data_IF_031831373504
#
_entry.id   IF_031831373504
#
_cell.length_a   1.000
_cell.length_b   1.000
_cell.length_c   1.000
_cell.angle_alpha   90.00
_cell.angle_beta   90.00
_cell.angle_gamma   90.00
#
_symmetry.space_group_name_H-M   'P 1'
#
loop_
_entity.id
_entity.type
_entity.pdbx_description
1 polymer ?
#
# COMPACT_ATOMS: atom_id res chain seq x y z
N UNK A 1 -19.10 -27.14 10.03
CA UNK A 1 -17.82 -26.28 10.46
C UNK A 1 -18.16 -24.68 9.85
N UNK A 2 -17.92 -23.56 10.37
CA UNK A 2 -17.78 -22.34 9.70
C UNK A 2 -16.44 -22.16 8.92
N UNK A 3 -16.74 -21.39 7.65
CA UNK A 3 -15.66 -21.27 6.99
C UNK A 3 -15.52 -19.60 7.03
N UNK A 4 -14.61 -18.96 6.89
CA UNK A 4 -14.28 -17.94 6.90
C UNK A 4 -13.48 -17.67 5.52
N UNK A 5 -13.52 -16.50 4.29
CA UNK A 5 -12.70 -16.10 3.30
C UNK A 5 -12.38 -14.35 3.35
N UNK A 6 -10.89 -14.32 3.22
CA UNK A 6 -9.98 -13.39 3.31
C UNK A 6 -10.11 -12.21 2.08
N UNK A 7 -10.43 -11.35 1.76
CA UNK A 7 -10.93 -10.68 0.28
C UNK A 7 -9.63 -9.23 0.30
N UNK A 8 -8.77 -9.36 -0.76
CA UNK A 8 -7.70 -8.18 -0.85
C UNK A 8 -8.34 -7.81 -2.56
N UNK A 9 -9.25 -6.56 -2.37
CA UNK A 9 -9.05 -6.44 -3.68
C UNK A 9 -10.53 -7.30 -5.06
N UNK A 10 -11.24 -8.15 -4.29
CA UNK A 10 -12.02 -9.03 -4.92
C UNK A 10 -10.78 -10.25 -5.08
N UNK A 11 -9.54 -10.32 -4.59
CA UNK A 11 -8.92 -11.43 -4.96
C UNK A 11 -9.24 -12.22 -3.66
N UNK A 12 -9.29 -13.80 -3.53
CA UNK A 12 -9.76 -14.37 -2.11
C UNK A 12 -7.94 -14.72 -2.00
N UNK A 13 -7.60 -13.91 -0.82
CA UNK A 13 -6.23 -14.30 -0.55
C UNK A 13 -6.25 -15.66 0.88
N UNK A 14 -7.37 -15.56 1.49
CA UNK A 14 -6.85 -17.09 2.39
C UNK A 14 -8.53 -17.42 2.58
N UNK A 15 -8.59 -18.16 3.15
CA UNK A 15 -9.62 -19.40 3.88
C UNK A 15 -9.00 -19.33 5.15
N UNK A 16 -10.00 -19.50 6.05
CA UNK A 16 -9.74 -19.42 7.58
C UNK A 16 -11.12 -20.71 8.26
N UNK A 17 -10.36 -21.30 9.06
CA UNK A 17 -11.26 -22.40 9.61
C UNK A 17 -10.89 -22.69 11.28
N UNK A 18 -11.82 -21.84 12.00
CA UNK A 18 -12.09 -21.59 13.41
C UNK A 18 -12.35 -23.05 13.81
N UNK A 19 -11.41 -23.58 14.94
CA UNK A 19 -12.09 -24.77 15.84
C UNK A 19 -11.58 -24.26 17.44
N UNK A 20 -12.44 -25.13 18.32
CA UNK A 20 -11.97 -24.68 19.59
C UNK A 20 -10.27 -24.78 19.78
N UNK A 21 -9.64 -23.78 20.05
CA UNK A 21 -8.13 -23.93 20.34
C UNK A 21 -7.18 -24.07 19.28
N UNK A 22 -7.91 -23.80 18.26
CA UNK A 22 -7.09 -23.80 16.66
C UNK A 22 -7.57 -23.17 15.76
N UNK A 23 -6.38 -22.47 14.77
CA UNK A 23 -7.12 -21.60 13.76
C UNK A 23 -6.24 -23.14 12.65
N UNK A 24 -6.66 -23.53 11.56
CA UNK A 24 -6.07 -23.76 10.48
C UNK A 24 -7.36 -22.74 9.19
N UNK A 25 -5.41 -22.63 7.99
CA UNK A 25 -6.18 -22.15 6.76
C UNK A 25 -5.40 -22.19 5.92
N UNK A 26 -5.47 -21.87 4.68
CA UNK A 26 -4.86 -21.75 3.15
C UNK A 26 -5.05 -20.64 2.92
N UNK A 27 -3.58 -20.28 2.42
CA UNK A 27 -3.48 -18.55 1.65
C UNK A 27 -3.32 -18.79 0.18
N UNK A 28 -3.26 -18.02 -0.46
CA UNK A 28 -3.13 -17.74 -1.89
C UNK A 28 -1.42 -18.06 -2.08
N UNK A 29 -0.96 -18.91 -2.85
CA UNK A 29 0.24 -19.55 -3.57
C UNK A 29 0.29 -18.21 -4.44
N UNK A 30 1.33 -17.00 -4.29
CA UNK A 30 1.68 -16.31 -5.58
C UNK A 30 2.09 -16.85 -6.61
N UNK A 31 3.17 -18.00 -6.74
CA UNK A 31 3.73 -18.90 -7.70
C UNK A 31 2.24 -19.34 -8.48
N UNK A 32 1.27 -20.10 -7.61
CA UNK A 32 0.41 -20.97 -8.15
C UNK A 32 -0.66 -20.12 -9.04
N UNK A 33 -0.79 -19.18 -8.07
CA UNK A 33 -2.16 -18.23 -8.67
C UNK A 33 -3.61 -19.14 -7.85
N UNK A 34 -3.06 -19.97 -6.76
CA UNK A 34 -4.28 -20.71 -6.12
C UNK A 34 -4.19 -20.84 -4.43
N UNK A 35 -5.25 -21.61 -4.06
CA UNK A 35 -4.92 -21.35 -2.39
C UNK A 35 -4.32 -22.70 -2.23
N UNK A 36 -3.18 -22.78 -1.51
CA UNK A 36 -2.11 -23.86 -0.92
C UNK A 36 -3.16 -24.56 -0.07
N UNK A 37 -2.39 -25.76 0.55
CA UNK A 37 -2.86 -26.58 0.82
C UNK A 37 -3.06 -26.07 2.86
N UNK A 38 -4.28 -26.85 3.16
CA UNK A 38 -5.12 -26.10 4.73
C UNK A 38 -4.17 -27.09 5.24
N UNK A 39 -3.88 -26.33 6.54
CA UNK A 39 -2.78 -26.16 7.62
C UNK A 39 -3.04 -25.62 8.93
N UNK A 40 -2.26 -26.15 9.78
CA UNK A 40 -2.70 -25.00 11.14
C UNK A 40 -1.92 -24.05 10.75
N UNK A 41 -2.40 -22.91 11.22
CA UNK A 41 -1.87 -21.60 11.56
C UNK A 41 -0.86 -21.37 12.80
N UNK A 42 0.19 -21.04 12.31
CA UNK A 42 1.30 -20.84 13.58
C UNK A 42 1.67 -19.39 14.02
N UNK A 43 2.13 -18.86 14.79
CA UNK A 43 2.92 -17.83 15.08
C UNK A 43 3.35 -17.07 13.84
N UNK A 44 4.47 -17.87 13.47
CA UNK A 44 5.25 -17.14 12.29
C UNK A 44 3.88 -16.95 10.84
N UNK A 45 3.10 -17.63 10.70
CA UNK A 45 2.41 -17.58 9.18
C UNK A 45 1.24 -16.67 9.98
N UNK A 46 0.92 -16.31 11.25
CA UNK A 46 -0.35 -15.09 11.55
C UNK A 46 0.85 -13.51 11.83
N UNK A 47 1.83 -13.72 12.32
CA UNK A 47 2.84 -12.67 12.23
C UNK A 47 2.75 -11.96 10.49
N UNK A 48 3.12 -13.00 10.12
CA UNK A 48 3.77 -13.02 8.18
C UNK A 48 2.41 -12.19 7.96
N UNK A 49 1.02 -12.88 8.08
CA UNK A 49 0.28 -12.55 7.52
C UNK A 49 -0.42 -11.09 7.56
N UNK A 50 -0.46 -11.09 9.32
CA UNK A 50 -0.53 -9.95 9.32
C UNK A 50 0.41 -8.68 9.18
N UNK A 51 1.50 -8.95 9.06
CA UNK A 51 2.58 -7.95 8.13
C UNK A 51 2.35 -6.92 7.07
N UNK A 52 1.82 -8.32 6.41
CA UNK A 52 1.18 -8.34 4.58
C UNK A 52 0.40 -7.44 4.83
N UNK A 53 -0.92 -7.68 5.11
CA UNK A 53 -2.62 -7.33 5.01
C UNK A 53 -3.05 -6.65 5.74
N UNK A 54 -2.12 -6.51 7.23
CA UNK A 54 -2.30 -5.52 8.39
C UNK A 54 -3.68 -5.96 9.28
N UNK A 55 -4.15 -7.46 9.34
CA UNK A 55 -4.85 -7.99 9.55
C UNK A 55 -4.11 -9.34 10.09
N UNK A 56 -4.63 -8.99 11.74
CA UNK A 56 -4.49 -10.69 12.33
C UNK A 56 -5.71 -11.78 12.63
N UNK A 57 -5.40 -12.46 12.05
CA UNK A 57 -6.52 -13.68 12.26
C UNK A 57 -6.71 -14.17 13.27
N UNK A 58 -5.30 -14.47 14.25
CA UNK A 58 -5.56 -14.69 15.85
C UNK A 58 -6.27 -14.25 16.59
N UNK A 59 -5.78 -12.41 16.49
CA UNK A 59 -7.02 -11.38 17.43
C UNK A 59 -8.03 -11.56 17.02
N UNK A 60 -8.59 -11.88 15.71
CA UNK A 60 -9.51 -11.79 15.19
C UNK A 60 -11.28 -12.55 15.75
N UNK A 61 -10.49 -14.08 15.82
CA UNK A 61 -10.76 -15.04 16.12
C UNK A 61 -11.40 -15.34 17.00
N UNK A 62 -10.03 -14.80 18.12
CA UNK A 62 -10.19 -14.74 19.49
C UNK A 62 -10.95 -13.52 20.43
N UNK A 63 -11.42 -12.66 19.65
CA UNK A 63 -12.05 -11.46 19.97
C UNK A 63 -13.45 -11.81 19.55
N UNK A 64 -13.96 -12.80 18.65
CA UNK A 64 -14.94 -13.03 18.21
C UNK A 64 -16.40 -12.64 19.17
N UNK A 65 -16.29 -13.66 20.14
CA UNK A 65 -17.26 -14.14 21.57
C UNK A 65 -17.17 -12.69 22.41
N UNK A 66 -16.69 -12.10 22.71
CA UNK A 66 -16.47 -10.49 22.85
C UNK A 66 -17.42 -9.81 22.18
N UNK A 67 -17.49 -9.25 20.59
CA UNK A 67 -17.75 -8.92 19.68
C UNK A 67 -18.95 -9.26 19.90
N UNK A 68 -19.60 -10.08 20.04
CA UNK A 68 -21.21 -11.08 19.89
C UNK A 68 -21.83 -10.46 20.87
N UNK A 69 -21.32 -10.27 22.23
CA UNK A 69 -21.70 -10.57 23.35
C UNK A 69 -22.32 -8.57 23.65
N UNK A 70 -21.18 -8.04 22.92
CA UNK A 70 -21.23 -6.36 22.74
C UNK A 70 -22.25 -5.79 21.62
N UNK A 71 -22.13 -6.77 20.69
CA UNK A 71 -23.52 -6.28 19.57
C UNK A 71 -24.26 -7.09 20.35
N UNK A 72 -25.00 -8.07 20.53
CA UNK A 72 -26.07 -9.04 21.00
C UNK A 72 -27.06 -7.35 21.39
N UNK A 73 -26.79 -6.72 22.22
CA UNK A 73 -27.38 -5.52 23.04
C UNK A 73 -27.60 -4.53 22.01
N UNK A 74 -27.26 -4.44 20.58
CA UNK A 74 -28.18 -3.62 20.00
C UNK A 74 -27.95 -2.18 20.48
N UNK A 75 -27.12 -1.48 21.31
CA UNK A 75 -26.76 -0.26 21.76
C UNK A 75 -25.77 0.32 20.92
N UNK A 76 -25.76 2.05 20.64
CA UNK A 76 -25.16 2.95 19.54
C UNK A 76 -25.07 3.81 20.70
N UNK A 77 -23.44 4.06 20.94
CA UNK A 77 -21.93 3.67 20.68
C UNK A 77 -21.97 2.41 21.33
N UNK A 78 -21.14 1.41 20.71
CA UNK A 78 -20.93 0.15 21.50
C UNK A 78 -19.31 0.54 21.78
N UNK A 79 -18.97 -0.27 23.20
CA UNK A 79 -17.39 -0.40 23.54
C UNK A 79 -16.86 -1.44 23.76
N UNK A 80 -16.22 -2.28 22.98
CA UNK A 80 -15.32 -3.37 22.70
C UNK A 80 -14.13 -3.66 22.02
N UNK A 81 -13.29 -4.27 23.25
CA UNK A 81 -11.92 -4.42 23.10
C UNK A 81 -11.04 -3.00 23.17
N UNK A 82 -11.39 -2.19 24.01
CA UNK A 82 -10.85 -0.60 23.69
C UNK A 82 -11.30 0.17 22.50
N UNK A 83 -12.02 0.01 22.11
CA UNK A 83 -12.82 0.49 20.64
C UNK A 83 -14.23 1.27 20.52
N UNK A 84 -14.38 2.05 20.21
CA UNK A 84 -15.94 2.30 20.40
C UNK A 84 -16.91 2.30 18.72
N UNK A 85 -17.80 1.94 18.57
CA UNK A 85 -18.36 1.46 17.62
C UNK A 85 -20.00 2.36 17.34
N UNK A 86 -19.87 2.57 16.75
CA UNK A 86 -21.41 3.01 16.13
C UNK A 86 -22.14 2.36 15.08
N UNK A 87 -23.58 1.83 15.32
CA UNK A 87 -24.60 1.32 14.69
C UNK A 87 -24.82 1.65 13.43
N UNK A 88 -24.86 1.38 12.41
CA UNK A 88 -25.27 2.15 11.01
C UNK A 88 -26.62 0.95 10.71
N UNK A 89 -27.15 1.84 9.74
CA UNK A 89 -28.30 1.01 9.40
C UNK A 89 -28.43 -0.13 8.77
N UNK A 90 -27.38 -0.26 7.43
CA UNK A 90 -26.90 -1.72 6.69
C UNK A 90 -26.48 -2.56 8.18
N UNK A 91 -26.71 -2.12 8.93
CA UNK A 91 -25.94 -3.44 9.64
C UNK A 91 -24.67 -3.78 10.32
N UNK A 92 -23.93 -2.69 9.97
CA UNK A 92 -22.16 -2.46 10.71
C UNK A 92 -22.19 -1.52 11.88
N UNK A 93 -21.47 -1.76 12.22
CA UNK A 93 -20.48 -1.27 13.51
C UNK A 93 -19.37 -0.59 13.19
N UNK A 94 -19.55 1.01 12.61
CA UNK A 94 -18.11 1.39 12.20
C UNK A 94 -17.36 2.20 13.71
N UNK A 95 -15.85 1.40 13.43
CA UNK A 95 -15.36 1.65 14.16
C UNK A 95 -14.90 3.33 14.53
N UNK A 96 -14.81 4.07 15.71
CA UNK A 96 -14.51 5.75 15.93
C UNK A 96 -12.87 5.81 15.93
N UNK A 97 -12.59 6.74 15.99
CA UNK A 97 -11.35 7.51 16.51
C UNK A 97 -10.09 6.52 16.13
N UNK A 98 -10.31 5.86 14.99
CA UNK A 98 -9.24 4.74 14.61
C UNK A 98 -8.65 5.20 13.08
N UNK A 99 -7.54 5.55 13.04
CA UNK A 99 -6.77 6.21 11.31
C UNK A 99 -7.23 5.38 10.27
N UNK A 100 -7.47 3.94 10.89
CA UNK A 100 -7.97 2.76 9.44
C UNK A 100 -8.69 2.05 10.55
N UNK A 101 -10.15 2.63 10.30
CA UNK A 101 -11.07 1.78 10.79
C UNK A 101 -11.61 0.58 10.51
N UNK A 102 -11.76 0.02 11.58
CA UNK A 102 -12.41 -1.42 11.48
C UNK A 102 -14.37 -1.48 11.46
N UNK A 103 -14.75 -1.90 10.35
CA UNK A 103 -16.24 -2.02 10.19
C UNK A 103 -16.91 -3.48 10.80
N UNK A 104 -17.75 -3.70 11.26
CA UNK A 104 -17.97 -4.90 11.92
C UNK A 104 -19.40 -5.43 10.98
N UNK A 105 -19.23 -6.03 10.18
CA UNK A 105 -21.32 -6.59 9.76
C UNK A 105 -21.45 -7.61 11.20
N UNK A 106 -22.53 -7.08 12.12
CA UNK A 106 -23.25 -8.08 12.78
C UNK A 106 -24.82 -8.58 12.43
N UNK A 107 -24.96 -9.34 12.33
CA UNK A 107 -26.32 -10.19 11.74
C UNK A 107 -26.72 -11.74 12.27
N UNK A 108 -27.87 -11.65 12.46
CA UNK A 108 -28.32 -12.90 12.89
C UNK A 108 -27.79 -13.34 14.06
N UNK A 109 -27.63 -12.45 15.00
CA UNK A 109 -27.14 -12.75 16.32
C UNK A 109 -25.61 -12.93 16.41
N UNK A 110 -24.90 -12.76 15.53
CA UNK A 110 -23.49 -12.53 15.44
C UNK A 110 -22.71 -12.07 14.32
N UNK A 111 -21.22 -11.76 14.75
CA UNK A 111 -19.92 -11.28 13.70
C UNK A 111 -20.53 -12.12 12.64
N UNK A 112 -20.54 -11.15 11.17
CA UNK A 112 -20.45 -12.29 9.84
C UNK A 112 -19.06 -11.47 8.95
N UNK A 113 -18.82 -10.37 9.32
CA UNK A 113 -17.45 -10.00 8.44
C UNK A 113 -16.86 -8.70 9.41
N UNK A 114 -15.45 -8.55 8.77
CA UNK A 114 -14.65 -7.28 9.39
C UNK A 114 -14.23 -6.52 8.28
N UNK A 115 -14.27 -5.66 7.40
CA UNK A 115 -13.74 -4.86 6.75
C UNK A 115 -12.87 -3.47 7.25
N UNK A 116 -11.45 -3.54 6.67
CA UNK A 116 -10.66 -2.52 6.70
C UNK A 116 -10.37 -2.09 5.49
N UNK A 117 -10.07 -0.34 5.62
CA UNK A 117 -9.89 -0.07 4.70
C UNK A 117 -8.81 0.92 5.02
N UNK A 118 -7.59 0.85 4.54
CA UNK A 118 -5.99 1.58 4.82
C UNK A 118 -5.40 1.78 3.33
N UNK A 119 -3.77 2.39 3.90
CA UNK A 119 -3.31 2.86 2.57
C UNK A 119 -3.06 1.99 0.73
N UNK A 120 -3.50 1.17 1.22
CA UNK A 120 -2.92 -0.37 0.17
C UNK A 120 -4.39 -0.92 0.15
N UNK A 121 -5.58 -0.58 0.40
CA UNK A 121 -6.49 -0.60 -0.08
C UNK A 121 -7.52 -1.65 0.63
N UNK A 122 -8.86 -1.76 0.23
CA UNK A 122 -9.26 -2.74 1.42
C UNK A 122 -9.57 -3.70 1.36
N UNK A 123 -9.75 -4.14 2.60
CA UNK A 123 -9.76 -5.91 2.97
C UNK A 123 -10.84 -5.94 3.54
N UNK A 124 -11.03 -7.49 3.14
CA UNK A 124 -12.88 -7.96 3.43
C UNK A 124 -12.62 -9.46 4.13
N UNK A 125 -12.25 -9.57 5.90
CA UNK A 125 -12.68 -11.05 6.19
C UNK A 125 -14.25 -11.06 6.45
N UNK A 126 -14.93 -12.24 5.93
CA UNK A 126 -16.26 -12.20 5.94
C UNK A 126 -16.54 -14.08 5.83
N UNK A 127 -17.46 -14.35 6.98
CA UNK A 127 -18.15 -15.62 6.72
C UNK A 127 -18.70 -15.79 5.70
N UNK A 128 -18.25 -17.02 4.87
CA UNK A 128 -18.79 -17.56 4.06
C UNK A 128 -20.23 -18.02 3.67
N UNK A 129 -20.78 -17.37 2.68
CA UNK A 129 -22.37 -17.08 2.26
C UNK A 129 -22.88 -15.39 2.67
N UNK A 130 -22.13 -14.73 3.64
CA UNK A 130 -22.16 -13.55 3.39
C UNK A 130 -21.72 -12.51 2.60
N UNK A 131 -20.99 -12.40 1.68
CA UNK A 131 -20.24 -12.27 0.49
C UNK A 131 -20.99 -10.80 0.85
N UNK A 132 -22.22 -11.22 -0.05
CA UNK A 132 -23.25 -10.12 -1.14
C UNK A 132 -23.65 -8.92 -0.28
N UNK A 133 -23.79 -9.31 1.35
CA UNK A 133 -23.58 -7.64 2.41
C UNK A 133 -22.33 -6.89 2.85
N UNK A 134 -21.70 -7.14 1.90
CA UNK A 134 -19.76 -6.90 2.07
C UNK A 134 -19.39 -6.16 0.58
N UNK A 135 -18.38 -5.55 0.64
CA UNK A 135 -17.80 -5.36 -0.70
C UNK A 135 -17.75 -6.13 -1.22
N UNK A 136 -16.83 -7.46 -0.75
CA UNK A 136 -17.08 -8.27 -1.56
C UNK A 136 -18.18 -9.26 -2.52
N UNK A 137 -18.72 -8.85 -2.47
CA UNK A 137 -20.42 -9.47 -2.87
C UNK A 137 -20.27 -8.46 -4.93
N UNK A 138 -19.88 -7.32 -4.65
CA UNK A 138 -19.73 -6.36 -5.74
C UNK A 138 -18.53 -7.26 -6.86
N UNK A 139 -17.31 -7.07 -6.02
CA UNK A 139 -16.06 -7.82 -6.51
C UNK A 139 -16.64 -8.95 -7.32
N UNK A 140 -17.06 -9.65 -6.70
CA UNK A 140 -17.57 -11.16 -6.91
C UNK A 140 -18.05 -11.50 -7.66
N UNK A 141 -18.78 -10.07 -8.00
CA UNK A 141 -20.01 -10.09 -9.73
C UNK A 141 -19.06 -9.17 -10.54
N UNK A 142 -18.12 -8.56 -10.29
CA UNK A 142 -17.44 -8.06 -11.12
C UNK A 142 -16.31 -9.13 -11.88
N UNK A 143 -15.62 -9.74 -11.12
CA UNK A 143 -14.78 -11.03 -11.62
C UNK A 143 -14.59 -12.14 -10.31
N UNK A 144 -14.73 -13.37 -10.93
CA UNK A 144 -13.89 -14.69 -10.01
C UNK A 144 -12.88 -14.46 -9.27
N UNK A 145 -13.00 -14.41 -7.44
CA UNK A 145 -11.65 -14.73 -6.73
C UNK A 145 -10.61 -15.39 -6.95
N UNK A 146 -10.48 -16.36 -8.25
CA UNK A 146 -10.45 -17.59 -7.79
C UNK A 146 -10.22 -18.22 -9.49
N UNK A 147 -9.36 -19.04 -10.54
CA UNK A 147 -7.77 -18.30 -9.75
C UNK A 147 -7.63 -16.73 -10.37
N UNK A 148 -6.48 -16.57 -9.07
CA UNK A 148 -5.52 -15.54 -9.60
C UNK A 148 -4.57 -15.55 -10.72
N UNK A 149 -4.01 -14.81 -11.01
CA UNK A 149 -2.93 -14.83 -12.29
C UNK A 149 -1.72 -15.55 -11.42
N UNK A 150 -1.14 -16.05 -11.46
CA UNK A 150 0.38 -16.15 -10.66
C UNK A 150 1.00 -15.07 -10.82
N UNK A 151 1.84 -14.48 -9.45
CA UNK A 151 3.25 -13.72 -9.80
C UNK A 151 4.01 -14.22 -10.24
N UNK A 152 4.75 -13.75 -11.46
CA UNK A 152 5.88 -14.18 -11.68
C UNK A 152 7.09 -13.05 -11.92
N UNK A 153 8.07 -12.85 -10.97
CA UNK A 153 9.25 -11.52 -10.95
C UNK A 153 9.87 -12.19 -12.10
N UNK A 154 10.40 -11.03 -12.77
CA UNK A 154 11.39 -10.93 -13.78
C UNK A 154 12.83 -10.22 -13.64
N UNK A 155 12.75 -9.68 -12.35
CA UNK A 155 13.97 -9.26 -11.81
C UNK A 155 13.60 -7.89 -11.54
N UNK A 156 15.36 -7.27 -11.44
CA UNK A 156 15.61 -6.06 -11.45
C UNK A 156 16.05 -5.29 -12.41
N UNK A 157 15.61 -4.80 -13.20
CA UNK A 157 16.11 -3.99 -14.79
C UNK A 157 16.66 -2.17 -14.41
N UNK A 158 17.76 -1.72 -14.77
CA UNK A 158 18.54 -0.79 -14.91
C UNK A 158 18.18 -0.02 -16.02
N UNK A 159 17.14 0.90 -15.86
CA UNK A 159 16.10 1.55 -16.67
C UNK A 159 16.54 3.15 -16.82
N UNK A 160 17.45 3.00 -18.22
CA UNK A 160 18.47 4.56 -18.64
C UNK A 160 17.27 5.63 -19.11
N UNK A 161 17.76 6.76 -17.67
CA UNK A 161 17.14 8.15 -18.38
C UNK A 161 18.08 8.63 -19.64
N UNK A 162 17.44 9.62 -20.12
CA UNK A 162 17.76 10.09 -21.33
C UNK A 162 19.40 10.85 -21.18
N UNK A 163 19.58 10.90 -19.62
CA UNK A 163 21.23 11.85 -19.24
C UNK A 163 22.07 10.55 -18.79
N UNK A 164 21.83 9.38 -18.94
CA UNK A 164 22.44 8.23 -18.79
C UNK A 164 22.43 7.99 -17.06
N UNK A 165 21.70 8.59 -16.58
CA UNK A 165 21.18 8.06 -15.49
C UNK A 165 20.70 6.58 -14.88
N UNK A 166 20.36 5.18 -14.62
CA UNK A 166 19.77 4.40 -14.75
C UNK A 166 18.79 3.95 -13.04
N UNK A 167 17.85 3.81 -13.66
CA UNK A 167 16.63 3.79 -12.68
C UNK A 167 16.19 2.58 -11.87
N UNK A 168 16.88 1.67 -11.26
CA UNK A 168 16.64 0.50 -10.31
C UNK A 168 14.84 0.01 -10.71
N UNK A 169 14.19 -1.18 -11.61
CA UNK A 169 12.91 -1.37 -11.21
C UNK A 169 12.80 -2.86 -11.15
N UNK A 170 12.29 -2.93 -10.12
CA UNK A 170 11.32 -4.33 -10.14
C UNK A 170 10.05 -4.53 -11.05
N UNK A 171 10.23 -6.09 -11.59
CA UNK A 171 9.34 -6.02 -12.66
C UNK A 171 8.68 -7.49 -12.32
N UNK A 172 7.33 -7.31 -12.35
CA UNK A 172 6.55 -8.43 -12.08
C UNK A 172 5.64 -8.74 -13.31
N UNK A 173 5.11 -10.43 -13.56
CA UNK A 173 4.41 -10.20 -14.70
C UNK A 173 3.22 -11.38 -14.53
N UNK A 174 1.99 -11.54 -14.78
CA UNK A 174 1.16 -12.44 -14.61
C UNK A 174 1.90 -13.74 -15.27
N UNK A 175 2.04 -15.13 -14.54
CA UNK A 175 2.83 -15.97 -15.02
C UNK A 175 2.23 -16.86 -16.17
N UNK A 176 1.03 -16.48 -16.22
CA UNK A 176 0.13 -17.13 -17.27
C UNK A 176 -0.20 -16.49 -18.43
N UNK A 177 0.05 -15.14 -18.83
CA UNK A 177 -0.02 -14.36 -19.81
C UNK A 177 -0.09 -15.21 -21.39
N UNK A 178 -0.88 -15.04 -21.59
CA UNK A 178 -0.79 -15.78 -23.29
C UNK A 178 -0.08 -14.49 -24.51
N UNK A 179 0.27 -13.24 -23.99
CA UNK A 179 0.71 -11.86 -24.89
C UNK A 179 1.04 -10.99 -23.87
N UNK A 180 1.30 -9.55 -24.85
CA UNK A 180 1.78 -8.42 -23.99
C UNK A 180 0.62 -8.14 -23.09
N UNK A 181 0.72 -7.39 -22.14
CA UNK A 181 -0.13 -6.91 -20.95
C UNK A 181 -0.11 -5.40 -20.28
N UNK A 182 -0.98 -4.70 -20.05
CA UNK A 182 -0.83 -3.43 -19.70
C UNK A 182 0.18 -3.62 -17.97
N UNK A 183 0.49 -2.49 -18.52
CA UNK A 183 1.68 -1.90 -16.83
C UNK A 183 1.03 -1.22 -15.99
N UNK A 184 1.23 -1.53 -14.72
CA UNK A 184 0.90 -0.35 -13.64
C UNK A 184 2.52 -0.32 -12.95
N UNK A 185 2.39 1.05 -13.07
CA UNK A 185 4.10 1.86 -12.37
C UNK A 185 4.08 2.15 -10.86
N UNK A 186 4.86 2.22 -10.14
CA UNK A 186 4.99 2.70 -8.92
C UNK A 186 6.20 2.97 -8.79
N UNK A 187 6.56 4.32 -8.56
CA UNK A 187 8.30 5.49 -8.54
C UNK A 187 7.94 5.73 -6.90
N UNK A 188 8.91 5.19 -6.22
CA UNK A 188 9.15 5.56 -4.91
C UNK A 188 10.49 5.72 -4.49
N UNK A 189 10.42 6.81 -4.09
CA UNK A 189 12.01 7.60 -2.73
C UNK A 189 12.13 6.61 -1.80
N UNK A 190 11.39 5.43 -1.43
CA UNK A 190 10.84 4.61 0.12
C UNK A 190 11.76 3.54 -0.23
N UNK A 191 12.64 2.82 -1.32
CA UNK A 191 12.76 1.37 -1.72
C UNK A 191 11.84 0.26 -2.24
N UNK A 192 11.67 0.29 -3.52
CA UNK A 192 11.24 -0.96 -4.52
C UNK A 192 10.89 -1.98 -3.50
N UNK A 193 11.89 -2.60 -2.60
CA UNK A 193 11.83 -3.55 -1.97
C UNK A 193 10.59 -3.80 -0.57
N UNK A 194 10.49 -2.70 0.11
CA UNK A 194 10.33 -2.58 1.28
C UNK A 194 8.71 -3.36 1.19
N UNK A 195 7.66 -3.04 0.43
CA UNK A 195 6.23 -3.61 0.15
C UNK A 195 5.52 -3.92 -1.52
N UNK A 196 6.45 -4.41 -2.49
CA UNK A 196 6.02 -4.43 -3.36
C UNK A 196 4.84 -5.39 -3.59
N UNK A 197 4.37 -6.69 -2.41
CA UNK A 197 3.40 -7.39 -2.27
C UNK A 197 2.15 -6.16 -2.02
N UNK A 198 1.99 -4.51 -1.34
CA UNK A 198 0.99 -4.66 -1.88
C UNK A 198 0.41 -3.61 -3.09
N UNK A 199 0.89 -4.17 -4.08
CA UNK A 199 0.45 -3.59 -5.39
C UNK A 199 0.47 -5.45 -6.27
N UNK A 200 0.66 -6.47 -5.59
CA UNK A 200 0.34 -7.32 -6.86
C UNK A 200 -1.03 -8.20 -6.90
N UNK A 201 -1.85 -7.43 -6.09
CA UNK A 201 -3.33 -7.48 -7.00
C UNK A 201 -3.90 -6.81 -8.24
N UNK A 202 -2.47 -6.33 -9.00
CA UNK A 202 -2.68 -5.73 -10.24
C UNK A 202 -2.09 -6.98 -11.07
N UNK A 203 -1.21 -7.75 -10.59
CA UNK A 203 -0.77 -8.87 -11.61
C UNK A 203 -1.49 -9.62 -11.69
N UNK A 204 -2.01 -10.39 -9.97
CA UNK A 204 -2.86 -11.01 -10.00
C UNK A 204 -4.50 -10.88 -10.89
N UNK A 205 -4.64 -9.76 -11.52
CA UNK A 205 -5.23 -9.41 -12.67
C UNK A 205 -4.95 -9.16 -13.61
N UNK A 206 -3.47 -9.90 -13.98
CA UNK A 206 -3.45 -9.70 -15.51
C UNK A 206 -3.08 -8.79 -15.92
N UNK A 207 -2.35 -7.48 -14.67
CA UNK A 207 -0.89 -6.50 -15.46
C UNK A 207 0.01 -6.82 -15.34
N UNK A 208 0.88 -6.55 -15.63
CA UNK A 208 2.33 -6.45 -15.40
C UNK A 208 2.29 -5.24 -14.55
N UNK A 209 3.45 -5.31 -12.97
CA UNK A 209 3.78 -4.62 -12.56
C UNK A 209 5.32 -3.96 -12.50
N UNK A 210 5.29 -2.65 -12.25
CA UNK A 210 6.73 -1.98 -12.34
C UNK A 210 7.16 -1.45 -10.87
N UNK A 211 7.74 -1.61 -10.13
CA UNK A 211 7.83 -0.84 -8.91
C UNK A 211 9.56 -0.08 -8.48
N UNK A 212 9.57 1.13 -8.96
CA UNK A 212 10.91 1.99 -9.18
C UNK A 212 11.55 2.53 -8.04
N UNK A 213 12.19 2.33 -7.80
CA UNK A 213 13.09 3.25 -6.83
C UNK A 213 13.70 4.69 -8.10
N UNK A 214 13.04 6.07 -7.30
CA UNK A 214 13.35 7.09 -7.87
C UNK A 214 14.68 7.44 -7.81
N UNK A 215 15.52 8.36 -8.68
CA UNK A 215 17.31 9.30 -8.21
C UNK A 215 17.54 8.57 -7.75
N UNK A 216 18.58 8.11 -7.24
CA UNK A 216 19.30 8.77 -5.99
C UNK A 216 18.96 8.19 -5.25
N UNK A 217 17.77 7.21 -5.10
CA UNK A 217 17.21 6.30 -4.21
C UNK A 217 17.44 5.06 -4.18
N UNK A 218 17.67 4.25 -3.26
CA UNK A 218 17.75 2.61 -3.18
C UNK A 218 18.62 2.20 -3.66
N UNK A 219 18.94 1.21 -5.06
CA UNK A 219 18.98 1.13 -5.45
C UNK A 219 19.24 1.52 -7.17
N UNK A 220 18.92 2.66 -7.40
CA UNK A 220 18.65 3.76 -8.37
C UNK A 220 20.11 4.93 -8.17
N UNK A 221 20.39 5.31 -9.76
CA UNK A 221 21.45 6.03 -9.59
C UNK A 221 21.67 7.60 -9.36
N UNK A 222 22.79 8.41 -9.41
CA UNK A 222 22.63 10.06 -9.13
C UNK A 222 21.82 10.05 -7.76
N UNK A 223 21.55 11.81 -8.38
CA UNK A 223 21.49 11.95 -7.04
C UNK A 223 20.02 12.71 -6.62
N UNK A 224 19.82 12.14 -5.22
CA UNK A 224 18.12 12.46 -5.03
C UNK A 224 17.49 13.92 -4.96
N UNK A 225 17.22 14.53 -5.50
CA UNK A 225 16.76 16.18 -5.73
C UNK A 225 15.10 15.65 -5.59
N UNK A 226 14.57 16.10 -4.41
CA UNK A 226 13.03 15.84 -4.65
C UNK A 226 12.28 16.76 -5.09
N UNK A 227 11.00 16.06 -6.15
CA UNK A 227 10.82 16.87 -7.11
C UNK A 227 11.35 17.13 -8.33
N UNK A 228 12.45 17.14 -8.63
CA UNK A 228 13.33 17.87 -9.38
C UNK A 228 13.27 17.72 -10.82
N UNK A 229 13.85 15.82 -10.74
CA UNK A 229 13.89 15.20 -12.19
C UNK A 229 13.09 14.23 -12.25
N UNK A 230 11.62 14.30 -11.94
CA UNK A 230 9.91 12.85 -12.14
C UNK A 230 9.91 13.64 -13.34
N UNK A 231 9.63 14.79 -14.07
CA UNK A 231 8.67 14.83 -15.40
C UNK A 231 10.00 14.15 -16.48
N UNK A 232 10.96 14.26 -16.10
CA UNK A 232 12.43 13.61 -17.33
C UNK A 232 12.26 11.76 -17.48
N UNK A 233 12.56 11.47 -15.69
CA UNK A 233 12.58 10.36 -15.52
C UNK A 233 11.31 10.04 -15.57
N UNK A 234 10.13 9.93 -15.64
CA UNK A 234 8.78 9.62 -15.39
C UNK A 234 8.45 9.38 -16.80
N UNK A 235 8.94 10.06 -17.51
CA UNK A 235 9.07 10.04 -18.88
C UNK A 235 9.71 9.09 -19.72
N UNK A 236 10.90 9.25 -19.33
CA UNK A 236 11.85 7.99 -20.13
C UNK A 236 11.69 6.56 -19.39
N UNK A 237 11.15 6.79 -18.41
CA UNK A 237 10.85 5.07 -17.77
C UNK A 237 9.09 4.64 -18.40
N UNK A 238 8.46 5.40 -19.20
CA UNK A 238 7.09 5.26 -19.56
C UNK A 238 7.20 4.65 -20.82
N UNK A 239 8.33 5.09 -21.31
CA UNK A 239 8.83 5.04 -23.09
C UNK A 239 9.55 3.77 -23.18
N UNK A 240 10.75 3.07 -21.87
CA UNK A 240 11.14 2.34 -21.66
C UNK A 240 10.05 1.38 -21.74
N UNK A 241 9.55 1.28 -20.14
CA UNK A 241 7.97 0.19 -20.36
C UNK A 241 7.42 -0.33 -22.13
N UNK A 242 6.89 0.58 -22.36
CA UNK A 242 5.93 0.44 -23.68
C UNK A 242 6.56 -0.39 -24.45
N UNK A 243 8.10 -0.34 -24.36
CA UNK A 243 9.01 -1.02 -25.36
C UNK A 243 9.63 -2.37 -25.17
N UNK A 244 8.52 -2.72 -23.64
CA UNK A 244 9.27 -4.09 -23.76
C UNK A 244 8.16 -5.29 -24.03
N UNK A 245 8.76 -6.66 -24.24
CA UNK A 245 7.91 -7.50 -25.29
C UNK A 245 6.82 -8.26 -24.48
N UNK A 246 6.49 -7.64 -22.89
CA UNK A 246 6.06 -8.35 -22.25
C UNK A 246 4.95 -7.41 -22.08
N UNK A 247 4.92 -5.69 -22.28
CA UNK A 247 3.86 -4.83 -22.29
C UNK A 247 3.08 -4.12 -23.43
N UNK A 248 1.97 -3.91 -23.46
CA UNK A 248 1.46 -4.21 -24.42
C UNK A 248 1.74 -2.09 -24.52
N UNK A 249 2.50 -1.49 -24.40
CA UNK A 249 2.25 0.11 -24.67
C UNK A 249 1.46 1.00 -23.51
N UNK A 250 0.50 0.10 -22.79
CA UNK A 250 -0.59 1.00 -22.19
C UNK A 250 -0.14 0.77 -20.53
N UNK A 251 0.29 2.23 -20.17
CA UNK A 251 0.91 2.23 -18.63
C UNK A 251 -0.04 2.97 -17.88
N UNK A 252 -0.21 2.33 -16.65
CA UNK A 252 -1.22 3.13 -15.26
C UNK A 252 -0.22 3.71 -14.15
N UNK A 253 -0.21 4.61 -13.63
CA UNK A 253 0.47 5.02 -12.39
C UNK A 253 -0.80 5.04 -10.97
N UNK A 254 0.09 4.20 -9.53
CA UNK A 254 -0.65 4.26 -8.47
C UNK A 254 0.58 4.73 -7.07
N UNK A 255 0.01 5.10 -6.57
CA UNK A 255 0.72 5.46 -5.52
C UNK A 255 0.40 6.60 -4.46
N UNK A 256 0.32 7.12 -3.02
CA UNK A 256 -0.15 7.97 -2.62
C UNK A 256 1.46 9.52 -1.93
N UNK A 257 0.96 10.32 -1.59
CA UNK A 257 2.11 11.41 -1.15
C UNK A 257 2.91 11.42 -2.37
N UNK A 258 4.16 11.07 -2.02
CA UNK A 258 5.27 11.60 -3.40
C UNK A 258 5.14 10.70 -4.16
N UNK A 259 4.29 9.09 -3.79
CA UNK A 259 4.44 8.62 -5.48
C UNK A 259 3.34 8.92 -6.03
N UNK A 260 2.25 9.77 -5.73
CA UNK A 260 1.21 10.46 -6.33
C UNK A 260 1.70 11.78 -6.69
N UNK A 261 3.07 12.40 -6.53
CA UNK A 261 2.95 13.97 -7.00
C UNK A 261 3.87 13.08 -7.98
N UNK A 262 4.62 12.17 -8.55
CA UNK A 262 5.65 11.49 -9.65
C UNK A 262 4.77 11.56 -10.75
N UNK A 263 3.41 10.80 -10.59
CA UNK A 263 2.21 10.79 -11.73
C UNK A 263 2.26 12.08 -12.28
N UNK A 264 1.95 13.20 -11.69
CA UNK A 264 1.55 14.20 -12.19
C UNK A 264 2.70 14.82 -12.71
N UNK A 265 3.68 14.54 -12.67
CA UNK A 265 4.90 15.04 -13.26
C UNK A 265 5.20 14.02 -14.45
N UNK A 266 5.19 12.78 -14.34
CA UNK A 266 4.85 12.11 -15.61
C UNK A 266 3.79 12.16 -16.57
N UNK A 267 2.54 12.76 -16.10
CA UNK A 267 1.18 13.16 -17.00
C UNK A 267 1.79 14.96 -17.50
N UNK A 268 2.73 15.66 -16.97
CA UNK A 268 2.80 16.34 -17.58
C UNK A 268 3.72 16.40 -18.42
N UNK A 269 4.97 15.38 -18.75
CA UNK A 269 5.40 15.13 -19.98
C UNK A 269 4.60 14.92 -21.39
N UNK A 270 3.33 14.87 -20.97
CA UNK A 270 2.33 14.72 -21.71
C UNK A 270 2.46 12.97 -22.54
N UNK A 271 3.22 11.74 -22.35
CA UNK A 271 3.85 10.92 -22.52
C UNK A 271 2.42 10.02 -23.17
N UNK A 272 2.10 9.85 -24.22
CA UNK A 272 1.05 8.97 -24.80
C UNK A 272 1.43 7.40 -24.58
N UNK A 273 2.00 7.30 -23.40
CA UNK A 273 1.24 5.77 -22.97
C UNK A 273 1.20 5.34 -21.30
N UNK A 274 0.87 6.79 -21.18
CA UNK A 274 0.52 6.91 -20.01
C UNK A 274 -0.94 7.06 -19.74
N UNK A 275 -1.80 5.94 -19.17
CA UNK A 275 -3.45 6.26 -19.22
C UNK A 275 -4.45 6.42 -18.44
N UNK A 276 -3.75 6.01 -17.13
CA UNK A 276 -4.24 6.25 -16.12
C UNK A 276 -3.60 6.83 -14.98
N UNK A 277 -3.94 7.64 -13.50
CA UNK A 277 -3.46 7.86 -12.49
C UNK A 277 -4.27 7.50 -11.42
N UNK A 278 -4.07 6.44 -10.39
CA UNK A 278 -4.58 6.53 -9.53
C UNK A 278 -3.53 7.27 -8.03
N UNK A 279 -3.63 8.89 -7.99
CA UNK A 279 -2.34 9.74 -7.40
C UNK A 279 -3.70 10.18 -5.51
N UNK A 280 -2.76 9.61 -4.70
CA UNK A 280 -3.80 9.71 -3.40
C UNK A 280 -2.93 10.43 -2.43
N UNK A 281 -3.62 11.86 -2.23
CA UNK A 281 -2.85 12.51 -0.24
C UNK A 281 -1.83 12.84 -0.86
N UNK A 282 -1.67 13.13 -2.10
CA UNK A 282 -0.77 14.37 -2.76
C UNK A 282 -0.87 15.88 -2.51
N UNK A 283 0.47 16.53 -2.84
CA UNK A 283 0.61 17.71 -3.39
C UNK A 283 0.27 18.23 -4.80
N UNK A 284 -0.92 19.16 -5.10
CA UNK A 284 -0.83 19.77 -6.29
C UNK A 284 0.43 20.38 -6.92
N UNK A 285 1.57 21.44 -6.04
CA UNK A 285 2.30 21.81 -6.13
C UNK A 285 3.35 21.45 -4.88
N UNK A 286 4.60 20.99 -5.09
CA UNK A 286 5.83 21.00 -4.63
C UNK A 286 6.12 22.46 -3.92
N UNK A 287 6.50 23.27 -4.38
CA UNK A 287 6.34 25.06 -3.92
C UNK A 287 5.62 25.36 -3.11
N UNK A 288 4.08 25.31 -3.53
CA UNK A 288 3.05 25.81 -2.49
C UNK A 288 2.18 25.59 -1.70
N UNK A 289 2.30 24.35 -1.88
CA UNK A 289 1.32 23.11 -0.86
C UNK A 289 2.47 22.61 -0.41
N UNK A 290 3.43 22.09 -0.60
CA UNK A 290 4.29 21.08 0.34
C UNK A 290 5.57 21.06 -0.44
N UNK A 291 7.02 21.48 -0.47
CA UNK A 291 7.33 21.80 1.77
C UNK A 291 7.05 22.90 2.28
N UNK A 292 6.37 24.14 1.27
CA UNK A 292 5.88 25.68 1.68
C UNK A 292 4.43 25.58 1.62
N UNK A 293 3.87 26.25 2.43
CA UNK A 293 2.50 27.08 2.75
C UNK A 293 2.55 28.16 3.04
N UNK A 294 2.61 29.10 2.30
CA UNK A 294 2.58 30.76 2.14
C UNK A 294 3.74 31.05 2.68
N UNK A 295 4.91 30.75 1.86
CA UNK A 295 6.19 30.92 2.17
C UNK A 295 6.86 30.23 3.50
N UNK A 296 6.14 29.73 4.69
CA UNK A 296 6.60 28.63 5.57
C UNK A 296 7.17 27.09 5.44
N UNK A 297 7.79 27.16 5.65
CA UNK A 297 8.66 25.73 5.39
C UNK A 297 7.32 24.97 6.41
N UNK A 298 6.82 23.74 6.31
CA UNK A 298 6.49 23.11 6.86
C UNK A 298 7.35 22.10 7.88
N UNK A 299 7.07 21.75 8.84
CA UNK A 299 7.61 21.13 10.09
C UNK A 299 7.74 19.56 9.58
N UNK A 300 6.23 18.99 9.43
CA UNK A 300 6.45 17.90 9.21
C UNK A 300 6.85 17.06 8.09
N UNK A 301 7.62 18.29 7.01
CA UNK A 301 8.35 18.01 5.61
C UNK A 301 9.89 17.80 6.44
N UNK A 302 9.82 18.98 7.49
CA UNK A 302 11.65 18.87 7.76
C UNK A 302 11.86 17.74 8.49
N UNK A 303 10.71 16.80 9.21
CA UNK A 303 10.81 15.64 9.61
C UNK A 303 11.34 14.35 8.48
N UNK A 304 10.23 14.47 7.60
CA UNK A 304 10.71 13.94 6.44
C UNK A 304 12.13 13.95 5.47
N UNK A 305 12.27 14.93 4.97
CA UNK A 305 13.81 15.69 4.92
C UNK A 305 14.81 14.79 5.32
N UNK A 306 14.57 14.96 6.80
CA UNK A 306 15.69 14.29 7.77
C UNK A 306 15.89 12.54 7.46
N UNK A 307 14.68 12.13 7.55
CA UNK A 307 14.48 10.45 6.93
C UNK A 307 14.97 10.17 5.28
N UNK A 308 14.70 10.58 4.95
CA UNK A 308 15.23 11.17 3.63
C UNK A 308 16.59 11.77 3.21
N UNK A 309 17.39 12.32 3.80
CA UNK A 309 18.93 12.35 3.72
C UNK A 309 19.76 11.36 3.24
N UNK A 310 19.53 10.36 3.72
CA UNK A 310 20.74 9.49 3.43
C UNK A 310 20.15 9.03 1.93
N UNK A 311 20.65 7.65 0.79
CA UNK A 311 20.13 6.92 0.18
C UNK A 311 19.05 6.37 0.51
N UNK A 312 18.97 5.92 1.72
CA UNK A 312 17.79 4.87 2.11
C UNK A 312 17.54 5.62 3.36
N UNK A 313 15.83 5.43 3.56
CA UNK A 313 15.10 6.24 4.26
C UNK A 313 15.26 5.66 5.82
N UNK A 314 15.51 6.39 6.77
CA UNK A 314 15.83 6.37 8.13
C UNK A 314 14.49 6.83 8.59
N UNK A 315 13.59 6.19 8.86
CA UNK A 315 12.41 6.53 9.67
C UNK A 315 12.83 6.72 10.55
N UNK A 316 13.40 5.93 11.85
CA UNK A 316 13.83 6.90 13.09
C UNK A 316 14.37 8.27 13.09
N UNK A 317 14.29 8.94 12.37
CA UNK A 317 14.90 10.34 11.68
C UNK A 317 14.07 11.11 12.13
N UNK A 318 12.51 10.53 12.37
CA UNK A 318 11.17 11.34 12.11
C UNK A 318 10.35 11.41 13.50
N UNK A 319 10.86 10.20 13.83
CA UNK A 319 10.60 9.89 15.36
C UNK A 319 11.89 9.86 16.64
N UNK A 320 11.42 11.84 16.73
CA UNK A 320 12.53 12.25 17.88
C UNK A 320 11.31 12.63 18.69
N UNK A 321 12.11 12.94 20.07
CA UNK A 321 11.82 13.39 21.18
C UNK A 321 11.64 15.20 21.39
N UNK A 322 12.41 15.54 20.46
CA UNK A 322 13.29 16.78 20.74
C UNK A 322 12.92 17.42 19.68
N UNK A 323 11.57 17.39 19.04
CA UNK A 323 11.38 18.26 17.80
C UNK A 323 11.19 19.80 18.31
N UNK A 324 11.03 20.06 19.16
CA UNK A 324 10.49 21.39 19.87
C UNK A 324 11.69 22.28 20.10
N UNK A 325 12.84 21.68 20.43
CA UNK A 325 14.19 22.09 20.34
C UNK A 325 14.36 22.27 18.83
N UNK A 326 14.37 21.34 17.79
CA UNK A 326 14.54 21.73 16.20
C UNK A 326 13.95 22.34 16.14
N UNK A 327 12.81 22.57 16.40
CA UNK A 327 12.18 23.74 15.47
C UNK A 327 12.43 25.33 15.83
N UNK A 328 12.90 25.26 16.88
CA UNK A 328 13.71 26.69 17.57
C UNK A 328 14.81 26.62 16.93
N UNK A 329 15.28 25.58 16.21
CA UNK A 329 17.33 26.37 15.43
C UNK A 329 16.85 27.48 14.45
N UNK A 330 17.79 28.12 14.76
CA UNK A 330 18.26 29.47 13.54
C UNK A 330 19.45 29.55 13.34
N UNK A 331 20.03 29.91 12.23
CA UNK A 331 19.12 29.96 10.74
C UNK A 331 18.70 28.70 10.34
N UNK A 332 17.49 28.56 9.61
CA UNK A 332 16.99 27.41 9.23
C UNK A 332 18.26 26.38 7.98
N UNK A 333 19.18 27.28 7.84
CA UNK A 333 19.96 26.20 7.10
C UNK A 333 20.92 25.12 8.12
N UNK A 334 21.17 26.12 8.76
CA UNK A 334 21.99 25.04 10.34
C UNK A 334 21.08 23.92 10.90
N UNK A 335 19.80 23.78 10.84
CA UNK A 335 19.37 23.01 11.32
C UNK A 335 19.43 21.06 11.21
N UNK A 336 19.26 21.18 9.88
CA UNK A 336 20.18 19.42 9.70
C UNK A 336 21.50 19.41 10.15
N UNK A 337 21.86 20.15 10.34
CA UNK A 337 23.70 20.07 10.69
C UNK A 337 23.60 19.66 12.31
N UNK A 338 22.87 20.95 13.14
CA UNK A 338 22.72 20.41 14.73
C UNK A 338 21.94 19.55 14.99
N UNK A 339 20.83 18.96 14.03
CA UNK A 339 19.76 18.60 14.49
C UNK A 339 20.49 16.98 14.15
N UNK A 340 21.10 16.60 13.26
CA UNK A 340 21.72 14.77 13.10
C UNK A 340 22.56 14.78 12.50
N UNK A 341 23.89 16.21 13.03
CA UNK A 341 25.00 15.78 12.40
C UNK A 341 24.96 16.32 10.93
N UNK A 342 24.61 16.39 9.73
CA UNK A 342 24.47 16.02 8.71
C UNK A 342 24.36 17.30 7.79
N UNK A 343 24.49 17.94 6.81
CA UNK A 343 23.86 18.96 5.64
C UNK A 343 23.02 18.40 4.70
N UNK A 344 22.08 18.53 4.51
CA UNK A 344 20.81 17.94 3.85
C UNK A 344 20.70 18.48 2.33
N UNK A 345 21.87 18.28 1.66
CA UNK A 345 21.83 18.61 0.12
C UNK A 345 20.96 19.64 -0.45
N UNK A 346 19.88 18.70 -0.56
CA UNK A 346 18.64 19.44 -1.26
C UNK A 346 18.19 20.37 -0.46
N UNK A 347 17.74 20.69 0.57
CA UNK A 347 17.85 21.67 1.97
C UNK A 347 18.37 22.81 1.80
N UNK A 348 19.78 22.87 1.19
CA UNK A 348 20.19 24.34 0.91
C UNK A 348 20.76 24.33 -0.57
N UNK A 349 19.81 23.90 -2.10
CA UNK A 349 19.54 24.24 -2.96
C UNK A 349 18.25 24.93 -3.47
#
# INVERSE_FOLDING_TARGET
>A
METWSFYSAGIRIARFWPAAGTLEWACLDDGAGVLGARGAMNEENAEWFARRYQFSPAAFFEGLSAWNEAFAGGGSPVSCGGSRYDRRPDGFYAQREARFPKDILFADGAVRAQLCSNGNGTTVLVQDGWEARTPAGAWLAYAPAEPACPVRALGTFMVPARDGVRLATDVYVPGNAQGPVPVMLVRTPYDKTAAPWNYFNFVRRGYALAVQDVRGRSASEGDFLPCYHEVEDGDDTLNWLAGQEWSNGRVGMIGGSYLGYVQWCAAASGNPHLQALVSMVTAGSAFADIPRRGGCFESGMMAWAFAVSNHQMDAARMVRDDWDDVLQIRPLESMAREAIGEDIHFLNT
#
